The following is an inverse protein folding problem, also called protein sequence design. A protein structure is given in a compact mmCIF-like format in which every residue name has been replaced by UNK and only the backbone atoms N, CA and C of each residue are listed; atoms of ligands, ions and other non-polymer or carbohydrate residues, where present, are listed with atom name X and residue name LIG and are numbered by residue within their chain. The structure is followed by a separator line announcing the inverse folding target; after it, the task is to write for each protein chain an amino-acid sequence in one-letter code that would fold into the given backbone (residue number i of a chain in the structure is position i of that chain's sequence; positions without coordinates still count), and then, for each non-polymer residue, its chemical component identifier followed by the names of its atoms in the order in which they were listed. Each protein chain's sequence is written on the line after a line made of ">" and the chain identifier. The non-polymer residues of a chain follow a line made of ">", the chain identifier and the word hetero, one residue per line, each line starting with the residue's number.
data_IF_662630128021
#
_entry.id   IF_662630128021
#
_cell.length_a   1.000
_cell.length_b   1.000
_cell.length_c   1.000
_cell.angle_alpha   90.00
_cell.angle_beta   90.00
_cell.angle_gamma   90.00
#
_symmetry.space_group_name_H-M   'P 1'
#
loop_
_entity.id
_entity.type
_entity.pdbx_description
1 polymer ?
#
# COMPACT_ATOMS: atom_id res chain seq x y z
N UNK A 1 -15.21 -26.16 15.05
CA UNK A 1 -15.53 -24.65 14.16
C UNK A 1 -14.13 -24.03 14.80
N UNK A 2 -13.03 -24.36 14.07
CA UNK A 2 -12.17 -23.22 14.50
C UNK A 2 -12.77 -21.43 14.45
N UNK A 3 -12.73 -20.88 15.68
CA UNK A 3 -12.67 -19.05 15.45
C UNK A 3 -12.05 -18.46 14.57
N UNK A 4 -12.68 -18.34 13.31
CA UNK A 4 -12.17 -17.75 12.15
C UNK A 4 -11.64 -16.33 13.14
N UNK A 5 -10.36 -16.15 12.88
CA UNK A 5 -9.63 -15.12 13.76
C UNK A 5 -9.94 -13.67 12.07
N UNK A 6 -10.63 -12.76 13.23
CA UNK A 6 -10.83 -11.04 12.68
C UNK A 6 -10.12 -10.65 11.44
N UNK A 7 -8.61 -11.52 11.46
CA UNK A 7 -7.21 -9.99 11.37
C UNK A 7 -6.82 -11.66 10.08
N UNK A 8 -7.65 -10.70 9.44
CA UNK A 8 -6.75 -11.64 7.85
C UNK A 8 -5.12 -11.29 7.24
N UNK A 9 -4.72 -10.10 7.57
CA UNK A 9 -3.20 -9.99 7.27
C UNK A 9 -2.71 -9.45 8.42
N UNK A 10 -1.22 -10.05 8.74
CA UNK A 10 -0.81 -9.82 9.74
C UNK A 10 0.99 -9.76 9.55
N UNK A 11 1.42 -8.96 9.65
CA UNK A 11 3.20 -8.49 9.15
C UNK A 11 4.12 -8.41 10.61
N UNK A 12 4.90 -9.07 10.36
CA UNK A 12 5.48 -8.86 11.80
C UNK A 12 6.98 -9.13 11.58
N UNK A 13 7.58 -7.95 11.84
CA UNK A 13 9.28 -7.89 11.90
C UNK A 13 10.06 -7.70 10.68
N UNK A 14 8.60 -7.28 9.74
CA UNK A 14 9.34 -7.66 8.04
C UNK A 14 10.55 -6.50 7.49
N UNK A 15 11.40 -7.08 6.90
CA UNK A 15 12.26 -6.54 6.89
C UNK A 15 13.20 -6.55 5.45
N UNK A 16 13.12 -6.07 3.98
CA UNK A 16 13.35 -6.37 2.95
C UNK A 16 14.38 -5.50 2.68
N UNK A 17 15.43 -6.06 2.07
CA UNK A 17 16.58 -5.04 1.89
C UNK A 17 17.28 -5.31 0.65
N UNK A 18 18.15 -4.50 0.12
CA UNK A 18 18.78 -4.80 -1.08
C UNK A 18 20.26 -4.59 -1.49
N UNK A 19 21.02 -5.93 -2.12
CA UNK A 19 22.04 -5.50 -1.96
C UNK A 19 22.68 -4.91 -3.53
N UNK A 20 23.44 -3.56 -3.11
CA UNK A 20 23.84 -3.05 -4.31
C UNK A 20 25.64 -3.19 -4.13
N UNK A 21 26.51 -2.54 -5.67
CA UNK A 21 27.74 -1.97 -5.44
C UNK A 21 27.98 -1.05 -4.30
N UNK A 22 26.77 -0.01 -4.05
CA UNK A 22 27.29 1.34 -2.91
C UNK A 22 26.56 0.38 -1.73
N UNK A 23 26.60 -0.28 -1.40
CA UNK A 23 25.92 -1.11 0.50
C UNK A 23 24.85 -1.65 0.11
N UNK A 24 24.05 -1.99 1.04
CA UNK A 24 22.99 -2.80 1.65
C UNK A 24 21.84 -1.62 1.37
N UNK A 25 20.57 -1.65 1.14
CA UNK A 25 19.79 -0.75 1.18
C UNK A 25 18.42 -1.50 2.15
N UNK A 26 18.18 -0.63 3.51
CA UNK A 26 17.30 -1.33 3.88
C UNK A 26 15.72 -0.46 4.08
N UNK A 27 15.57 -1.29 2.57
CA UNK A 27 13.79 -0.50 2.53
C UNK A 27 12.83 -0.63 3.45
N UNK A 28 12.64 -1.68 3.53
CA UNK A 28 11.90 -2.10 4.58
C UNK A 28 12.48 -2.97 5.87
N UNK A 29 12.51 -2.14 6.90
CA UNK A 29 13.13 -2.57 8.04
C UNK A 29 12.67 -2.35 9.88
N UNK A 30 11.79 -3.55 9.74
CA UNK A 30 10.92 -4.16 10.93
C UNK A 30 9.83 -3.33 11.08
N UNK A 31 9.28 -3.88 10.30
CA UNK A 31 7.30 -2.73 10.16
C UNK A 31 6.96 -4.03 10.83
N UNK A 32 5.98 -3.77 11.28
CA UNK A 32 4.88 -4.91 11.81
C UNK A 32 3.20 -3.91 11.34
N UNK A 33 2.06 -4.43 10.84
CA UNK A 33 0.85 -4.43 9.93
C UNK A 33 -0.34 -5.16 10.39
N UNK A 34 -1.52 -4.94 10.77
CA UNK A 34 -2.28 -5.49 11.03
C UNK A 34 -3.45 -5.11 10.07
N UNK A 35 -4.22 -6.12 9.75
CA UNK A 35 -5.04 -5.44 8.48
C UNK A 35 -6.81 -6.44 8.87
N UNK A 36 -7.80 -6.18 9.49
CA UNK A 36 -9.07 -7.75 9.53
C UNK A 36 -9.68 -7.03 8.17
N UNK A 37 -10.63 -8.43 7.72
CA UNK A 37 -11.07 -8.12 6.73
C UNK A 37 -12.19 -7.08 7.00
N UNK A 38 -12.78 -6.96 6.37
CA UNK A 38 -13.39 -5.75 5.38
C UNK A 38 -13.15 -4.15 6.03
N UNK A 39 -11.41 -4.43 6.98
CA UNK A 39 -10.48 -2.83 6.77
C UNK A 39 -9.95 -2.47 5.89
N UNK A 40 -9.72 -1.25 5.82
CA UNK A 40 -8.81 -0.50 5.18
C UNK A 40 -8.01 -0.02 5.77
N UNK A 41 -6.44 -0.26 5.50
CA UNK A 41 -5.39 0.28 5.96
C UNK A 41 -4.97 1.14 4.73
N UNK A 42 -4.26 2.33 5.56
CA UNK A 42 -3.55 3.60 4.35
C UNK A 42 -1.77 3.21 5.38
N UNK A 43 -1.28 2.78 3.96
CA UNK A 43 0.32 3.37 4.02
C UNK A 43 1.05 4.55 3.47
N UNK A 44 1.29 5.43 3.98
CA UNK A 44 1.50 6.55 3.85
C UNK A 44 3.32 7.23 4.13
N UNK A 45 3.71 7.88 3.24
CA UNK A 45 5.03 8.96 3.52
C UNK A 45 5.49 9.16 2.29
N UNK A 46 6.48 10.23 2.60
CA UNK A 46 7.14 10.67 1.14
C UNK A 46 7.89 9.58 0.12
N UNK A 47 8.08 10.02 -1.00
CA UNK A 47 8.12 8.72 -1.84
C UNK A 47 10.41 7.96 -1.64
N UNK A 48 10.49 7.09 -1.67
CA UNK A 48 11.30 6.36 -1.54
C UNK A 48 11.38 5.84 0.08
N UNK A 49 10.51 6.25 1.09
CA UNK A 49 10.51 5.64 2.46
C UNK A 49 9.63 4.20 3.07
N UNK A 50 9.84 3.20 1.51
CA UNK A 50 9.53 2.22 1.29
C UNK A 50 8.22 1.32 1.28
N UNK A 51 7.18 2.32 1.17
CA UNK A 51 5.91 1.97 0.49
C UNK A 51 5.53 0.52 -0.20
N UNK A 52 6.16 0.71 -1.51
CA UNK A 52 6.11 -0.10 -2.30
C UNK A 52 6.46 -1.30 -2.16
N UNK A 53 7.71 -1.41 -1.40
CA UNK A 53 8.79 -2.04 -1.18
C UNK A 53 7.66 -2.92 -0.28
N UNK A 54 7.26 -2.52 1.12
CA UNK A 54 6.20 -3.45 1.44
C UNK A 54 5.34 -4.21 0.91
N UNK A 55 4.16 -3.49 0.03
CA UNK A 55 3.10 -4.28 -0.98
C UNK A 55 4.31 -5.51 -1.62
N UNK A 56 5.14 -4.86 -2.71
CA UNK A 56 5.64 -6.23 -2.60
C UNK A 56 6.11 -7.59 -2.08
N UNK A 57 6.97 -6.62 -0.99
CA UNK A 57 7.47 -8.04 0.11
C UNK A 57 5.98 -8.98 0.43
N UNK A 58 5.04 -8.28 1.03
CA UNK A 58 3.54 -8.44 1.32
C UNK A 58 3.19 -10.13 0.05
N UNK A 59 2.93 -9.31 -0.90
CA UNK A 59 2.60 -10.52 -2.20
C UNK A 59 4.21 -11.43 -3.26
N UNK A 60 5.38 -10.94 -1.76
CA UNK A 60 6.52 -12.11 -2.24
C UNK A 60 7.27 -11.67 -3.92
N UNK A 61 6.60 -10.54 -4.25
CA UNK A 61 6.89 -10.05 -5.81
C UNK A 61 8.64 -9.73 -6.02
N UNK A 62 9.36 -9.23 -4.70
CA UNK A 62 10.58 -8.68 -4.82
C UNK A 62 11.66 -9.62 -5.41
N UNK A 63 12.47 -9.17 -6.96
CA UNK A 63 13.12 -9.75 -7.26
C UNK A 63 14.34 -9.97 -6.48
N UNK A 64 14.75 -11.40 -6.22
CA UNK A 64 16.03 -12.12 -5.90
C UNK A 64 16.97 -12.69 -6.54
N UNK A 65 18.48 -11.95 -7.34
CA UNK A 65 18.82 -10.72 -6.66
C UNK A 65 17.27 -9.37 -7.24
N UNK A 66 18.25 -8.50 -6.64
CA UNK A 66 19.34 -7.83 -5.58
C UNK A 66 18.61 -7.55 -4.39
N UNK A 67 16.89 -8.11 -4.45
CA UNK A 67 16.41 -7.79 -3.09
C UNK A 67 16.03 -9.22 -2.55
N UNK A 68 16.17 -9.16 -1.14
CA UNK A 68 16.13 -10.07 -0.54
C UNK A 68 15.08 -9.42 0.78
N UNK A 69 13.69 -10.51 1.15
CA UNK A 69 12.73 -10.67 2.52
C UNK A 69 13.64 -11.23 3.43
N UNK A 70 14.65 -10.81 4.74
CA UNK A 70 15.72 -11.21 5.65
C UNK A 70 15.53 -11.66 6.31
N UNK A 71 14.21 -11.35 6.72
CA UNK A 71 13.68 -11.10 8.04
C UNK A 71 11.97 -11.01 8.13
N UNK A 72 10.77 -11.71 9.11
CA UNK A 72 9.78 -11.00 9.62
C UNK A 72 8.83 -12.32 8.86
N UNK A 73 7.54 -11.98 9.56
CA UNK A 73 6.53 -12.90 8.92
C UNK A 73 5.62 -12.42 8.45
N UNK A 74 4.85 -13.05 7.56
CA UNK A 74 3.85 -12.73 6.39
C UNK A 74 2.45 -13.60 7.00
N UNK A 75 1.76 -13.11 7.47
CA UNK A 75 0.68 -14.33 8.52
C UNK A 75 -0.81 -13.80 7.26
N UNK A 76 -1.00 -14.17 6.61
CA UNK A 76 -2.32 -14.67 5.77
C UNK A 76 -3.37 -15.10 5.94
N UNK A 77 -4.48 -14.75 6.82
CA UNK A 77 -5.43 -15.98 7.45
C UNK A 77 -5.13 -16.79 7.85
N UNK A 78 -4.35 -16.70 8.96
CA UNK A 78 -3.61 -17.89 9.89
C UNK A 78 -2.64 -18.90 9.45
N UNK A 79 -2.22 -18.32 7.80
CA UNK A 79 -0.78 -18.93 7.16
C UNK A 79 0.43 -17.98 7.21
N UNK A 80 1.78 -18.80 7.58
CA UNK A 80 2.64 -17.75 6.63
C UNK A 80 2.89 -17.99 5.42
N UNK A 81 2.73 -16.80 4.97
CA UNK A 81 2.97 -17.00 3.49
C UNK A 81 4.33 -16.82 2.89
N UNK A 82 5.04 -16.12 3.86
CA UNK A 82 6.38 -16.22 3.49
C UNK A 82 7.12 -17.70 2.97
N UNK A 83 6.93 -18.91 3.71
CA UNK A 83 7.26 -19.76 3.62
C UNK A 83 6.49 -20.93 2.69
N UNK A 84 5.99 -20.15 2.17
CA UNK A 84 5.17 -21.26 0.82
C UNK A 84 6.03 -21.94 -0.40
N UNK A 85 6.02 -22.76 -0.73
CA UNK A 85 6.34 -22.79 -2.04
C UNK A 85 5.30 -21.51 -3.14
N UNK A 86 6.07 -21.82 -4.36
CA UNK A 86 5.72 -20.92 -5.57
C UNK A 86 4.49 -21.14 -6.21
N UNK A 87 4.36 -22.57 -5.46
CA UNK A 87 3.38 -23.59 -6.07
C UNK A 87 1.53 -23.03 -5.72
N UNK A 88 2.18 -23.22 -3.99
CA UNK A 88 1.32 -23.01 -3.30
C UNK A 88 0.85 -21.44 -2.88
N UNK A 89 1.93 -20.13 -3.64
CA UNK A 89 1.71 -18.98 -3.71
C UNK A 89 0.79 -18.67 -4.93
N UNK A 90 0.90 -19.62 -5.75
CA UNK A 90 0.03 -19.19 -7.28
C UNK A 90 -1.63 -19.36 -6.66
N UNK A 91 -1.79 -20.18 -6.03
CA UNK A 91 -3.30 -20.26 -5.56
C UNK A 91 -3.60 -19.02 -4.73
N UNK A 92 -2.74 -18.11 -3.92
CA UNK A 92 -2.79 -17.14 -3.31
C UNK A 92 -3.19 -16.17 -4.07
N UNK A 93 -2.31 -15.58 -4.91
CA UNK A 93 -1.67 -14.28 -5.75
C UNK A 93 -2.98 -14.60 -7.01
N UNK A 94 -3.74 -13.40 -7.10
CA UNK A 94 -4.72 -13.53 -8.20
C UNK A 94 -5.67 -13.63 -8.01
N UNK A 95 -6.03 -14.34 -6.96
CA UNK A 95 -7.38 -15.12 -6.60
C UNK A 95 -7.71 -15.16 -5.26
N UNK A 96 -6.86 -14.85 -4.00
CA UNK A 96 -7.25 -14.59 -2.33
C UNK A 96 -6.68 -12.69 -2.34
N UNK A 97 -5.35 -12.89 -3.10
CA UNK A 97 -4.92 -11.50 -3.06
C UNK A 97 -4.40 -10.70 -4.19
N UNK A 98 -5.18 -9.91 -4.20
CA UNK A 98 -4.82 -8.96 -5.57
C UNK A 98 -4.15 -7.50 -5.85
N UNK A 99 -3.05 -7.82 -6.54
CA UNK A 99 -2.64 -5.82 -6.53
C UNK A 99 -2.61 -5.19 -7.96
N UNK A 100 -3.25 -3.65 -7.39
CA UNK A 100 -3.24 -2.39 -8.05
C UNK A 100 -1.83 -1.49 -8.26
N UNK A 101 -0.80 -2.30 -9.49
CA UNK A 101 0.48 -1.47 -9.12
C UNK A 101 0.21 -0.19 -9.81
N UNK A 102 1.38 0.16 -9.04
CA UNK A 102 1.37 2.11 -9.53
C UNK A 102 1.91 2.69 -11.02
N UNK A 103 2.17 1.48 -11.98
CA UNK A 103 2.31 1.84 -13.27
C UNK A 103 1.66 0.97 -14.29
N UNK A 104 0.44 1.05 -15.13
CA UNK A 104 -0.14 0.03 -15.98
C UNK A 104 0.46 -0.55 -16.51
N UNK A 105 0.81 0.57 -17.59
CA UNK A 105 0.83 0.41 -19.09
C UNK A 105 2.19 -0.47 -18.76
N UNK A 106 3.20 -0.93 -17.83
CA UNK A 106 4.70 -1.59 -17.37
C UNK A 106 3.74 -2.98 -17.02
N UNK A 107 2.73 -2.72 -16.60
CA UNK A 107 1.95 -4.19 -16.16
C UNK A 107 1.61 -5.24 -16.55
N UNK A 108 0.90 -4.47 -17.93
CA UNK A 108 0.32 -5.27 -18.93
C UNK A 108 1.19 -5.73 -19.82
N UNK A 109 1.07 -7.18 -20.30
CA UNK A 109 1.84 -7.61 -21.34
C UNK A 109 1.62 -6.80 -22.85
N UNK A 110 2.33 -6.58 -23.58
CA UNK A 110 1.93 -5.51 -24.83
C UNK A 110 1.12 -6.07 -26.07
N UNK A 111 1.73 -7.74 -25.81
CA UNK A 111 1.70 -8.82 -26.99
C UNK A 111 0.50 -9.29 -26.80
N UNK A 112 -0.04 -9.21 -25.92
CA UNK A 112 -1.70 -9.62 -25.55
C UNK A 112 -2.82 -8.64 -25.71
N UNK A 113 -4.05 -9.21 -26.41
CA UNK A 113 -5.09 -8.48 -26.15
C UNK A 113 -5.13 -8.23 -24.80
N UNK A 114 -6.09 -7.01 -23.95
CA UNK A 114 -6.41 -6.65 -22.87
C UNK A 114 -7.68 -7.85 -22.56
N UNK A 115 -8.44 -8.54 -23.25
CA UNK A 115 -9.48 -9.85 -22.75
C UNK A 115 -8.87 -10.77 -22.58
N UNK A 116 -7.61 -11.28 -23.42
CA UNK A 116 -7.21 -12.66 -22.86
C UNK A 116 -6.29 -12.38 -21.66
N UNK A 117 -5.70 -11.00 -21.14
CA UNK A 117 -5.12 -11.10 -19.90
C UNK A 117 -5.92 -10.89 -18.59
N UNK A 118 -7.52 -10.52 -18.89
CA UNK A 118 -8.06 -10.70 -17.45
C UNK A 118 -9.08 -11.96 -17.28
N UNK A 119 -9.25 -13.16 -18.90
CA UNK A 119 -9.99 -14.18 -19.32
C UNK A 119 -8.97 -14.81 -18.88
N UNK A 120 -7.55 -14.82 -18.43
CA UNK A 120 -6.63 -15.89 -17.84
C UNK A 120 -6.60 -16.12 -16.78
N UNK A 121 -6.89 -14.86 -15.90
CA UNK A 121 -7.14 -15.14 -14.20
C UNK A 121 -8.52 -15.77 -13.41
N UNK A 122 -9.28 -15.50 -14.55
CA UNK A 122 -10.48 -16.31 -14.83
C UNK A 122 -10.48 -17.96 -15.01
N UNK A 123 -9.76 -18.13 -16.14
CA UNK A 123 -9.42 -19.63 -16.36
C UNK A 123 -9.33 -20.10 -15.28
N UNK A 124 -7.75 -19.48 -14.51
CA UNK A 124 -6.59 -20.25 -13.69
C UNK A 124 -7.65 -20.26 -12.48
N UNK A 125 -8.51 -19.49 -11.78
CA UNK A 125 -9.19 -19.47 -10.45
C UNK A 125 -10.53 -19.75 -10.43
N UNK A 126 -11.35 -19.02 -11.41
CA UNK A 126 -12.85 -19.31 -11.33
C UNK A 126 -13.23 -20.56 -11.97
N UNK A 127 -12.27 -20.71 -12.95
CA UNK A 127 -13.04 -22.15 -13.55
C UNK A 127 -13.54 -21.93 -15.31
N UNK A 128 -13.94 -20.50 -15.11
CA UNK A 128 -14.86 -20.14 -16.01
C UNK A 128 -14.11 -20.60 -17.58
N UNK A 129 -14.60 -20.57 -18.74
CA UNK A 129 -14.15 -20.74 -20.05
C UNK A 129 -14.75 -20.37 -21.14
N UNK A 130 -14.24 -20.10 -22.35
CA UNK A 130 -14.96 -19.81 -23.61
C UNK A 130 -15.47 -18.02 -23.57
N UNK A 131 -16.76 -18.18 -23.70
CA UNK A 131 -17.75 -17.34 -23.88
C UNK A 131 -17.66 -16.82 -22.72
N UNK A 132 -18.45 -17.37 -21.79
CA UNK A 132 -18.67 -17.33 -20.16
C UNK A 132 -17.24 -16.28 -19.88
N UNK A 133 -16.32 -16.67 -19.97
CA UNK A 133 -15.04 -16.13 -19.27
C UNK A 133 -15.27 -14.79 -20.02
N UNK A 134 -15.14 -14.99 -21.20
CA UNK A 134 -15.30 -13.63 -22.27
C UNK A 134 -16.47 -12.40 -21.71
N UNK A 135 -17.96 -12.77 -21.35
CA UNK A 135 -18.90 -12.14 -20.85
C UNK A 135 -18.71 -11.94 -19.52
N UNK A 136 -17.96 -12.34 -18.97
CA UNK A 136 -17.26 -12.16 -17.44
C UNK A 136 -16.23 -10.71 -17.40
N UNK A 137 -15.13 -11.07 -18.44
CA UNK A 137 -14.27 -10.47 -18.85
C UNK A 137 -15.37 -8.50 -19.01
N UNK A 138 -16.00 -8.69 -20.16
CA UNK A 138 -16.46 -7.41 -20.45
C UNK A 138 -17.35 -6.74 -19.73
N UNK A 139 -17.93 -7.41 -18.31
CA UNK A 139 -18.50 -7.60 -17.20
C UNK A 139 -18.12 -6.71 -16.38
N UNK A 140 -16.52 -6.57 -16.43
CA UNK A 140 -15.59 -6.51 -15.43
C UNK A 140 -15.29 -5.06 -15.47
N UNK A 141 -14.87 -5.06 -17.06
CA UNK A 141 -14.22 -3.67 -17.90
C UNK A 141 -15.40 -2.68 -17.65
N UNK A 142 -16.54 -3.36 -17.81
CA UNK A 142 -18.04 -2.42 -17.65
C UNK A 142 -17.68 -1.73 -16.06
N UNK A 143 -17.95 -2.45 -14.62
CA UNK A 143 -17.93 -2.25 -14.08
C UNK A 143 -16.50 -1.42 -13.40
N UNK A 144 -15.60 -1.33 -14.10
CA UNK A 144 -14.55 -0.53 -13.94
C UNK A 144 -14.61 0.56 -14.88
N UNK A 145 -15.65 1.21 -15.45
CA UNK A 145 -16.28 2.47 -16.18
C UNK A 145 -15.44 2.57 -17.17
N UNK A 146 -14.85 1.17 -18.00
CA UNK A 146 -14.23 1.30 -19.19
C UNK A 146 -15.29 1.45 -20.19
N UNK A 147 -14.87 2.56 -21.12
CA UNK A 147 -15.87 3.14 -22.51
C UNK A 147 -15.63 1.84 -23.65
N UNK A 148 -17.00 1.21 -24.30
CA UNK A 148 -17.25 0.71 -24.99
C UNK A 148 -16.47 -0.53 -24.48
N UNK A 149 -16.67 -1.75 -23.35
CA UNK A 149 -15.86 -2.53 -23.33
C UNK A 149 -15.55 -3.68 -24.31
N UNK A 150 -17.07 -3.91 -24.83
CA UNK A 150 -17.38 -4.62 -26.11
C UNK A 150 -15.96 -5.03 -27.29
N UNK A 151 -15.74 -3.52 -27.47
CA UNK A 151 -14.91 -2.90 -28.18
C UNK A 151 -13.36 -3.28 -27.71
N UNK A 152 -13.06 -2.78 -26.22
CA UNK A 152 -11.69 -2.68 -26.32
C UNK A 152 -11.23 -3.66 -25.27
N UNK A 153 -12.04 -5.08 -25.23
CA UNK A 153 -11.54 -6.18 -24.70
C UNK A 153 -11.24 -6.66 -25.57
N UNK A 154 -11.15 -6.15 -27.19
CA UNK A 154 -10.06 -6.99 -27.95
C UNK A 154 -8.46 -6.33 -28.60
N UNK A 155 -8.57 -4.99 -27.86
CA UNK A 155 -7.59 -4.25 -28.53
C UNK A 155 -6.35 -4.41 -26.88
N UNK A 156 -5.31 -4.21 -27.83
CA UNK A 156 -3.68 -4.41 -27.10
C UNK A 156 -3.11 -3.12 -26.37
N UNK A 157 -2.48 -3.23 -25.56
CA UNK A 157 -2.55 -1.81 -24.03
C UNK A 157 -2.00 -0.83 -24.83
N UNK A 158 -0.76 -0.65 -25.86
CA UNK A 158 -0.59 0.13 -26.42
C UNK A 158 -1.72 1.24 -27.14
N UNK A 159 -2.94 0.57 -27.20
CA UNK A 159 -3.83 1.37 -27.93
C UNK A 159 -4.97 1.93 -27.29
N UNK A 160 -4.54 1.91 -25.37
CA UNK A 160 -5.26 2.65 -24.75
C UNK A 160 -4.21 3.93 -24.20
N UNK A 161 -5.70 4.80 -23.49
CA UNK A 161 -4.69 5.98 -22.84
C UNK A 161 -4.05 5.39 -21.19
N UNK A 162 -3.47 5.76 -20.48
CA UNK A 162 -3.29 5.66 -18.94
C UNK A 162 -4.25 5.27 -18.54
N UNK A 163 -4.84 6.12 -18.49
CA UNK A 163 -6.14 6.12 -17.58
C UNK A 163 -7.36 4.32 -18.23
N UNK A 164 -6.99 4.29 -19.28
CA UNK A 164 -7.50 3.16 -19.32
C UNK A 164 -7.18 2.07 -19.42
N UNK A 165 -5.64 2.08 -19.42
CA UNK A 165 -4.73 0.92 -18.97
C UNK A 165 -5.28 0.22 -17.18
N UNK A 166 -5.18 1.84 -16.95
CA UNK A 166 -5.67 1.21 -15.10
C UNK A 166 -6.61 0.89 -14.90
N UNK A 167 -8.25 1.17 -15.66
CA UNK A 167 -9.21 0.53 -15.53
C UNK A 167 -9.32 -0.84 -15.91
N UNK A 168 -8.29 -1.28 -16.77
CA UNK A 168 -8.14 -2.66 -17.49
C UNK A 168 -7.39 -3.82 -16.42
N UNK A 169 -6.01 -3.10 -15.56
CA UNK A 169 -5.64 -3.34 -14.43
C UNK A 169 -6.14 -3.76 -12.93
N UNK A 170 -7.27 -2.85 -13.07
CA UNK A 170 -8.41 -2.52 -11.93
C UNK A 170 -8.83 -3.48 -11.93
N UNK A 171 -9.64 -3.95 -13.45
CA UNK A 171 -10.20 -5.17 -13.87
C UNK A 171 -9.74 -6.70 -13.62
N UNK A 172 -8.69 -6.61 -13.90
CA UNK A 172 -7.81 -7.82 -13.67
C UNK A 172 -7.50 -7.96 -12.56
N UNK A 173 -7.17 -7.04 -11.41
CA UNK A 173 -7.23 -7.22 -9.91
C UNK A 173 -8.58 -7.56 -9.38
N UNK A 174 -9.31 -7.41 -9.85
CA UNK A 174 -11.07 -7.17 -9.15
C UNK A 174 -11.28 -9.07 -9.71
N UNK A 175 -10.94 -9.51 -10.54
CA UNK A 175 -11.43 -10.56 -11.94
C UNK A 175 -12.01 -11.24 -10.53
N UNK A 176 -11.22 -12.44 -9.36
CA UNK A 176 -11.46 -12.98 -8.67
C UNK A 176 -12.21 -12.76 -7.54
N UNK A 177 -12.60 -11.43 -6.85
CA UNK A 177 -12.89 -10.94 -5.88
C UNK A 177 -12.29 -11.38 -4.65
N UNK A 178 -10.89 -10.85 -4.68
CA UNK A 178 -10.09 -11.28 -3.63
C UNK A 178 -10.61 -10.84 -2.13
N UNK A 179 -10.04 -11.89 -1.27
CA UNK A 179 -10.20 -11.11 0.21
C UNK A 179 -9.24 -9.83 0.48
N UNK A 180 -8.30 -10.03 0.12
CA UNK A 180 -7.50 -8.44 0.22
C UNK A 180 -7.03 -8.10 -0.83
N UNK A 181 -7.32 -6.55 -1.24
CA UNK A 181 -6.62 -5.95 -2.21
C UNK A 181 -5.61 -4.59 -1.65
N UNK A 182 -4.60 -4.94 -2.54
CA UNK A 182 -3.65 -3.61 -2.30
C UNK A 182 -3.56 -2.75 -3.54
N UNK A 183 -3.47 -2.27 -3.23
CA UNK A 183 -3.26 -0.66 -4.07
C UNK A 183 -2.42 0.09 -3.80
N UNK A 184 -1.19 0.20 -4.90
CA UNK A 184 0.11 0.95 -5.29
C UNK A 184 -0.60 2.13 -5.99
N UNK A 185 -0.46 3.24 -5.58
CA UNK A 185 -0.63 4.96 -6.12
C UNK A 185 -1.95 4.27 -6.66
N UNK A 186 -2.97 4.42 -6.85
CA UNK A 186 -4.15 3.12 -7.50
C UNK A 186 -4.40 4.72 -8.37
N UNK A 187 -4.41 5.98 -8.16
CA UNK A 187 -5.00 7.14 -8.62
C UNK A 187 -4.27 8.20 -9.30
N UNK A 188 -2.92 8.16 -8.84
CA UNK A 188 -1.70 9.14 -9.29
C UNK A 188 -1.86 9.45 -10.76
N UNK A 189 -2.16 9.03 -11.72
CA UNK A 189 -2.38 9.09 -12.99
C UNK A 189 -3.42 9.42 -13.84
N UNK A 190 -4.77 9.28 -13.41
CA UNK A 190 -5.68 9.62 -13.23
C UNK A 190 -6.31 11.36 -12.87
N UNK A 191 -7.56 11.99 -13.88
CA UNK A 191 -7.63 12.88 -13.70
C UNK A 191 -8.76 12.80 -12.17
N UNK A 192 -9.16 14.07 -11.59
CA UNK A 192 -10.20 14.11 -10.26
C UNK A 192 -11.12 13.44 -10.27
N UNK A 193 -11.76 13.06 -11.37
CA UNK A 193 -13.48 12.78 -12.25
C UNK A 193 -13.06 11.09 -12.16
N UNK A 194 -12.34 10.78 -12.70
CA UNK A 194 -11.60 9.08 -12.83
C UNK A 194 -11.29 8.87 -11.55
N UNK A 195 -10.52 9.21 -10.79
CA UNK A 195 -9.95 9.27 -9.17
C UNK A 195 -10.94 8.86 -8.46
N UNK A 196 -12.10 9.78 -8.59
CA UNK A 196 -13.33 9.32 -7.76
C UNK A 196 -13.48 8.17 -8.20
N UNK A 197 -14.08 7.86 -9.36
CA UNK A 197 -15.01 6.51 -9.43
C UNK A 197 -14.07 5.38 -8.80
N UNK A 198 -12.66 5.29 -8.87
CA UNK A 198 -12.10 4.33 -8.55
C UNK A 198 -12.33 4.13 -7.62
N UNK A 199 -12.50 5.04 -6.86
CA UNK A 199 -12.14 5.10 -5.21
C UNK A 199 -13.92 4.72 -4.71
N UNK A 200 -14.73 4.76 -5.06
CA UNK A 200 -16.04 4.62 -5.01
C UNK A 200 -16.36 3.20 -5.14
N UNK A 201 -15.54 2.47 -6.09
CA UNK A 201 -15.52 1.04 -6.83
C UNK A 201 -14.95 0.33 -5.23
N UNK A 202 -13.73 1.10 -5.06
CA UNK A 202 -13.23 -0.17 -3.66
C UNK A 202 -13.77 0.14 -2.61
N UNK A 203 -14.71 1.07 -2.24
CA UNK A 203 -15.62 1.23 -1.48
C UNK A 203 -16.40 0.10 -1.32
N UNK A 204 -17.24 0.23 -2.52
CA UNK A 204 -17.90 -0.81 -2.82
C UNK A 204 -17.52 -2.42 -2.96
N UNK A 205 -16.44 -2.78 -3.14
CA UNK A 205 -15.95 -3.73 -2.99
C UNK A 205 -15.86 -4.27 -1.53
N UNK A 206 -15.32 -2.97 -0.51
CA UNK A 206 -14.87 -3.25 0.88
C UNK A 206 -16.72 -3.52 1.01
N UNK A 207 -17.10 -2.73 0.96
CA UNK A 207 -18.91 -3.28 2.17
C UNK A 207 -19.61 -4.05 1.46
N UNK A 208 -19.60 -4.31 0.12
CA UNK A 208 -20.26 -5.37 -0.20
C UNK A 208 -20.02 -7.02 -0.69
N UNK A 209 -18.86 -7.20 -0.40
CA UNK A 209 -17.87 -8.66 -0.58
C UNK A 209 -16.83 -8.47 0.77
N UNK A 210 -16.73 -7.72 1.09
CA UNK A 210 -15.61 -7.61 2.79
C UNK A 210 -14.60 -8.19 2.30
N UNK A 211 -14.11 -7.11 1.73
CA UNK A 211 -12.74 -7.15 1.16
C UNK A 211 -11.93 -6.29 1.87
N UNK A 212 -10.93 -6.69 2.57
CA UNK A 212 -9.68 -5.92 3.09
C UNK A 212 -8.65 -5.42 2.11
N UNK A 213 -8.49 -3.88 2.74
CA UNK A 213 -7.78 -3.04 1.17
C UNK A 213 -6.63 -2.31 2.11
N UNK A 214 -5.55 -2.57 1.76
CA UNK A 214 -4.57 -1.82 1.90
C UNK A 214 -4.18 -0.60 0.54
N UNK A 215 -4.07 0.33 1.04
CA UNK A 215 -3.81 1.53 0.11
C UNK A 215 -2.80 2.29 0.03
N UNK A 216 -2.05 1.72 -0.82
CA UNK A 216 -0.53 3.12 -0.48
C UNK A 216 -0.70 4.60 -1.59
N UNK A 217 -0.39 5.45 -0.82
CA UNK A 217 -0.40 6.60 -1.61
C UNK A 217 0.34 7.55 -0.69
N UNK A 218 0.38 8.55 -1.02
CA UNK A 218 0.98 9.78 -0.76
C UNK A 218 -0.02 11.04 -0.49
N UNK A 219 -1.43 11.06 -1.15
CA UNK A 219 -2.36 11.86 -1.09
C UNK A 219 -3.66 11.49 0.27
N UNK A 220 -3.09 12.62 1.47
CA UNK A 220 -4.09 12.51 2.59
C UNK A 220 -5.19 12.51 2.71
N UNK A 221 -5.59 13.30 1.65
CA UNK A 221 -6.75 13.67 1.07
C UNK A 221 -7.71 12.35 0.88
N UNK A 222 -6.96 12.04 0.28
CA UNK A 222 -7.79 10.25 -0.21
C UNK A 222 -8.12 9.00 1.40
N UNK A 223 -6.52 9.62 1.62
CA UNK A 223 -6.50 8.44 3.08
C UNK A 223 -7.72 8.85 4.10
N UNK A 224 -7.66 10.18 4.24
CA UNK A 224 -9.20 10.85 5.35
C UNK A 224 -10.51 9.88 4.82
N UNK A 225 -10.17 9.59 3.69
CA UNK A 225 -12.19 9.42 3.18
C UNK A 225 -12.12 7.93 3.23
N UNK A 226 -10.81 6.92 3.16
CA UNK A 226 -11.19 5.46 2.28
C UNK A 226 -10.57 4.50 3.83
N UNK A 227 -9.60 5.29 4.23
CA UNK A 227 -8.73 4.11 5.41
C UNK A 227 -9.52 4.38 6.67
N UNK A 228 -9.41 2.91 7.28
CA UNK A 228 -10.04 3.31 8.62
C UNK A 228 -8.22 3.10 9.76
N UNK A 229 -7.55 2.57 9.22
CA UNK A 229 -5.99 2.94 9.93
C UNK A 229 -5.19 3.49 9.34
N UNK A 230 -4.27 4.39 9.44
CA UNK A 230 -2.87 4.51 9.00
C UNK A 230 -1.42 4.03 9.59
N UNK A 231 -0.81 3.65 8.65
CA UNK A 231 0.83 3.25 8.97
C UNK A 231 1.80 4.36 8.06
N UNK A 232 2.50 5.68 8.94
CA UNK A 232 2.84 6.90 8.46
C UNK A 232 4.48 6.00 8.77
N UNK A 233 4.99 5.55 7.29
CA UNK A 233 6.31 4.78 6.85
C UNK A 233 7.44 5.84 6.98
N UNK A 234 8.52 6.16 7.39
CA UNK A 234 9.70 7.26 7.15
C UNK A 234 10.91 6.15 7.07
N UNK A 235 11.55 6.55 5.91
CA UNK A 235 12.95 5.61 5.43
C UNK A 235 13.09 4.33 6.16
N UNK A 236 11.94 3.93 5.80
CA UNK A 236 11.95 2.10 5.87
C UNK A 236 11.24 1.60 7.02
N UNK A 237 10.85 2.28 7.65
CA UNK A 237 10.28 2.21 9.02
C UNK A 237 8.57 2.98 9.34
N UNK A 238 7.90 1.78 10.65
CA UNK A 238 6.66 2.63 10.62
C UNK A 238 7.23 3.74 11.69
N UNK A 239 6.48 5.29 11.52
CA UNK A 239 6.73 6.04 12.92
C UNK A 239 5.99 6.43 13.40
N UNK A 240 4.48 6.44 12.78
CA UNK A 240 3.31 6.07 13.28
C UNK A 240 2.20 5.13 13.06
N UNK A 241 1.04 4.56 14.05
CA UNK A 241 0.49 3.69 13.66
C UNK A 241 -0.84 3.79 14.41
N UNK A 242 -2.13 4.92 13.81
CA UNK A 242 -3.44 4.90 14.49
C UNK A 242 -4.48 4.50 13.27
N UNK A 243 -5.41 5.20 14.15
CA UNK A 243 -6.85 5.08 13.15
C UNK A 243 -6.89 6.56 12.85
N UNK A 244 -7.67 6.25 11.41
CA UNK A 244 -7.44 7.37 10.47
C UNK A 244 -8.01 9.12 11.26
N UNK A 245 -9.01 8.83 12.42
CA UNK A 245 -9.25 10.37 12.85
C UNK A 245 -8.23 10.71 14.07
N UNK A 246 -7.74 9.70 14.79
CA UNK A 246 -6.29 10.08 15.42
C UNK A 246 -5.37 10.49 14.85
N UNK A 247 -5.04 10.17 13.65
CA UNK A 247 -3.78 10.75 12.65
C UNK A 247 -4.07 12.39 12.42
N UNK A 248 -5.47 12.54 11.51
CA UNK A 248 -5.74 14.09 11.32
C UNK A 248 -5.83 14.91 12.59
N UNK A 249 -6.28 14.55 13.50
CA UNK A 249 -7.12 15.58 14.26
C UNK A 249 -5.45 15.84 15.23
N UNK A 250 -4.88 14.82 15.72
CA UNK A 250 -4.00 15.16 16.90
C UNK A 250 -2.74 14.19 16.63
N UNK A 251 -1.61 14.38 15.40
CA UNK A 251 -0.76 13.58 14.53
C UNK A 251 0.80 13.73 15.63
N UNK A 252 0.97 12.93 16.19
CA UNK A 252 2.17 12.34 17.27
C UNK A 252 3.55 12.71 16.80
N UNK A 253 4.15 11.59 15.91
CA UNK A 253 5.23 11.87 15.10
C UNK A 253 5.08 13.28 14.81
N UNK A 254 6.80 13.81 14.91
CA UNK A 254 6.80 15.05 13.87
C UNK A 254 6.82 15.02 12.70
N UNK A 255 7.32 14.29 11.84
CA UNK A 255 7.02 13.87 10.97
C UNK A 255 5.53 13.78 10.11
N UNK A 256 4.56 12.84 11.47
CA UNK A 256 3.42 12.99 10.50
C UNK A 256 2.95 14.45 10.94
N UNK A 257 3.29 15.04 11.39
CA UNK A 257 2.75 16.43 11.96
C UNK A 257 3.38 17.16 10.31
N UNK A 258 4.37 17.27 9.93
CA UNK A 258 5.13 17.82 9.19
C UNK A 258 4.50 17.25 7.82
N UNK A 259 3.80 16.28 7.65
CA UNK A 259 3.18 15.41 6.60
C UNK A 259 1.80 16.12 6.14
N UNK A 260 1.09 16.24 7.80
CA UNK A 260 -0.54 16.98 7.34
C UNK A 260 -0.24 18.41 7.36
N UNK A 261 0.61 19.26 8.06
CA UNK A 261 0.61 20.80 7.84
C UNK A 261 1.34 21.02 6.29
N UNK A 262 1.76 20.16 5.65
CA UNK A 262 2.15 20.29 3.85
C UNK A 262 0.64 19.86 3.14
N UNK A 263 -0.46 19.99 3.57
CA UNK A 263 -1.43 19.79 2.92
C UNK A 263 -2.11 20.77 2.42
N UNK A 264 -2.60 21.57 1.24
CA UNK A 264 -2.97 22.46 1.40
C UNK A 264 -4.54 22.76 1.66
N UNK A 265 -4.99 23.78 3.00
CA UNK A 265 -6.09 23.68 3.32
C UNK A 265 -7.20 24.81 1.92
N UNK A 266 -8.15 23.77 1.69
CA UNK A 266 -9.18 24.78 0.48
C UNK A 266 -10.01 25.60 1.40
N UNK A 267 -9.74 26.89 0.68
CA UNK A 267 -10.13 28.21 1.02
C UNK A 267 -9.51 29.16 1.71
N UNK A 268 -7.85 28.55 2.00
CA UNK A 268 -7.04 29.38 3.05
C UNK A 268 -6.03 29.68 1.97
N UNK A 269 -5.87 31.19 1.53
CA UNK A 269 -4.25 31.67 1.06
C UNK A 269 -3.01 31.83 1.69
N UNK A 270 -2.04 31.00 1.70
CA UNK A 270 -1.23 30.70 2.52
C UNK A 270 -0.31 31.40 1.14
N UNK A 271 0.71 32.37 1.68
CA UNK A 271 1.68 32.93 0.85
C UNK A 271 2.91 32.04 0.34
N UNK A 272 3.11 31.24 1.24
CA UNK A 272 4.04 29.70 1.36
C UNK A 272 3.17 28.50 1.93
N UNK A 273 3.38 27.24 1.32
CA UNK A 273 2.92 26.14 1.78
C UNK A 273 4.05 25.31 3.12
N UNK A 274 3.82 25.30 3.43
CA UNK A 274 4.72 24.55 4.58
C UNK A 274 5.71 23.36 3.99
N UNK A 275 6.86 23.03 4.38
CA UNK A 275 7.44 21.84 3.87
C UNK A 275 8.39 21.25 4.65
N UNK A 276 8.41 19.85 4.88
CA UNK A 276 9.48 19.26 5.79
C UNK A 276 10.75 19.58 5.15
N UNK A 277 11.51 20.51 5.46
CA UNK A 277 13.20 20.59 5.10
C UNK A 277 14.14 19.60 5.18
N UNK A 278 14.56 19.27 4.31
CA UNK A 278 15.96 18.40 3.65
C UNK A 278 15.29 17.15 2.64
N UNK A 279 15.67 16.05 2.88
CA UNK A 279 15.91 15.31 1.67
C UNK A 279 15.68 13.66 2.90
N UNK A 280 14.68 12.48 2.44
CA UNK A 280 14.70 11.53 3.02
C UNK A 280 16.36 11.11 2.77
N UNK A 281 17.14 10.40 4.51
CA UNK A 281 18.09 10.10 4.49
C UNK A 281 18.38 8.56 3.38
N UNK A 282 19.63 8.57 3.40
CA UNK A 282 20.24 7.63 2.60
C UNK A 282 19.76 6.08 3.41
N UNK A 283 19.13 5.38 2.78
CA UNK A 283 18.49 3.91 3.23
C UNK A 283 19.58 2.75 2.87
N UNK A 284 21.12 3.42 2.69
CA UNK A 284 22.16 2.53 2.39
C UNK A 284 22.65 2.65 4.00
N UNK A 285 22.86 3.72 4.18
CA UNK A 285 23.69 3.95 5.52
C UNK A 285 22.46 4.52 6.12
N UNK A 286 21.43 4.54 7.08
CA UNK A 286 20.50 5.31 7.55
C UNK A 286 20.88 5.61 9.05
N UNK A 287 20.57 6.84 9.56
CA UNK A 287 20.99 7.55 11.16
C UNK A 287 21.15 5.94 12.15
N UNK A 288 21.80 6.22 12.87
CA UNK A 288 22.09 5.02 13.89
C UNK A 288 20.94 5.16 15.39
N UNK A 289 19.99 6.31 15.01
CA UNK A 289 19.48 6.61 16.38
C UNK A 289 17.74 6.97 15.20
N UNK A 290 17.25 7.77 15.58
CA UNK A 290 15.93 8.17 15.23
C UNK A 290 16.46 8.90 13.62
N UNK A 291 15.58 8.40 12.58
CA UNK A 291 16.07 8.09 10.90
C UNK A 291 15.79 9.68 10.80
N UNK A 292 14.25 10.25 11.88
CA UNK A 292 14.08 11.45 11.33
C UNK A 292 14.86 12.79 11.99
N UNK A 293 15.77 12.45 13.18
CA UNK A 293 16.20 13.65 13.58
C UNK A 293 17.24 14.45 12.89
N UNK A 294 17.73 14.61 11.39
CA UNK A 294 18.48 15.45 11.02
C UNK A 294 17.34 16.21 10.67
N UNK A 295 16.15 15.73 10.42
CA UNK A 295 14.96 17.28 9.71
C UNK A 295 13.74 17.27 10.89
N UNK A 296 13.86 17.22 12.37
CA UNK A 296 13.09 16.99 13.15
C UNK A 296 13.46 18.48 13.65
N UNK A 297 12.23 19.26 14.22
CA UNK A 297 12.42 20.14 15.00
C UNK A 297 12.62 20.29 16.17
N UNK A 298 11.88 19.02 16.85
CA UNK A 298 12.02 18.64 18.01
C UNK A 298 13.30 17.50 18.61
N UNK A 299 14.35 17.83 17.72
CA UNK A 299 15.26 17.20 18.48
C UNK A 299 15.86 17.41 19.61
N UNK A 300 16.33 16.09 20.27
CA UNK A 300 17.19 16.52 21.53
C UNK A 300 17.88 15.39 21.61
N UNK A 301 18.91 15.08 22.50
CA UNK A 301 20.17 13.88 22.52
C UNK A 301 19.81 12.78 22.59
N UNK A 302 18.50 12.75 23.47
CA UNK A 302 18.16 11.26 23.19
C UNK A 302 17.42 10.47 21.66
N UNK A 303 17.68 11.86 20.89
CA UNK A 303 17.11 11.70 19.09
C UNK A 303 18.49 10.47 18.49
N UNK A 304 19.32 10.46 19.19
CA UNK A 304 20.77 9.78 18.24
C UNK A 304 20.74 8.20 18.81
N UNK A 305 19.95 7.63 19.81
CA UNK A 305 19.47 6.45 20.11
C UNK A 305 18.26 6.15 19.07
N UNK A 306 17.79 4.71 18.73
CA UNK A 306 17.08 3.98 17.79
C UNK A 306 15.59 4.25 18.51
N UNK A 307 14.72 5.39 18.43
CA UNK A 307 13.36 4.74 19.53
C UNK A 307 12.87 3.66 18.95
N UNK A 308 12.40 2.76 20.24
CA UNK A 308 11.42 1.75 19.86
C UNK A 308 9.81 2.33 19.43
N UNK A 309 8.74 1.29 19.27
CA UNK A 309 7.65 1.63 19.18
C UNK A 309 6.79 1.86 20.27
N UNK A 310 6.59 3.12 20.99
CA UNK A 310 5.38 3.23 21.98
C UNK A 310 4.58 3.01 21.56
N UNK A 311 3.93 2.05 22.66
CA UNK A 311 1.81 2.21 22.59
C UNK A 311 1.59 3.18 23.90
N UNK A 312 1.07 4.38 22.82
CA UNK A 312 -0.10 4.95 23.68
C UNK A 312 -1.58 4.70 23.99
N UNK A 313 -2.64 5.74 24.67
CA UNK A 313 -3.81 6.22 25.01
C UNK A 313 -4.63 5.41 23.67
N UNK A 314 -5.50 4.37 23.52
CA UNK A 314 -6.25 4.14 22.65
C UNK A 314 -5.59 3.04 21.36
N UNK A 315 -4.27 2.51 22.14
CA UNK A 315 -3.71 1.17 21.23
C UNK A 315 -3.48 2.10 19.76
N UNK A 316 -2.97 3.12 19.84
CA UNK A 316 -1.86 4.27 18.93
C UNK A 316 -0.76 3.78 19.01
N UNK A 317 0.33 4.13 17.93
CA UNK A 317 1.72 3.67 18.66
C UNK A 317 2.35 4.87 17.80
N UNK A 318 3.28 5.22 18.33
CA UNK A 318 4.30 5.88 17.91
C UNK A 318 6.33 5.85 18.17
N UNK A 319 6.53 6.22 16.80
CA UNK A 319 8.34 5.62 17.09
C UNK A 319 9.20 6.98 17.37
N UNK A 320 8.96 7.65 18.66
CA UNK A 320 9.53 8.73 18.96
C UNK A 320 9.83 8.95 20.27
N UNK A 321 10.90 9.24 20.82
CA UNK A 321 11.48 9.79 22.20
C UNK A 321 10.75 10.36 23.16
N UNK A 322 9.71 11.80 22.02
CA UNK A 322 9.10 12.66 22.94
C UNK A 322 8.20 11.96 24.03
N UNK A 323 7.32 10.40 23.37
CA UNK A 323 6.22 9.38 24.13
C UNK A 323 7.10 8.56 25.24
N UNK A 324 8.00 8.70 25.42
CA UNK A 324 8.51 7.75 26.40
C UNK A 324 8.02 8.06 27.50
N UNK A 325 7.86 6.91 28.23
CA UNK A 325 6.99 6.97 29.76
C UNK A 325 7.73 7.64 30.64
N UNK A 326 9.56 7.77 30.22
CA UNK A 326 10.53 8.59 31.03
C UNK A 326 10.45 10.19 31.18
N UNK A 327 9.77 10.61 29.72
CA UNK A 327 10.53 11.42 28.52
C UNK A 327 10.02 13.04 29.99
N UNK A 328 11.47 13.15 30.65
CA UNK A 328 11.33 14.85 30.79
C UNK A 328 11.29 15.76 29.95
N UNK A 329 9.81 16.53 30.04
CA UNK A 329 9.58 17.69 28.95
C UNK A 329 10.83 18.48 29.34
N UNK A 330 11.52 19.29 28.60
CA UNK A 330 12.61 19.58 28.42
C UNK A 330 12.14 21.50 28.86
#
# INVERSE_FOLDING_TARGET
>A
MAAHSDVLLEVRGLKTYFYTEAGVVRAVDGIDLKVRRGEALGIVGESGCGKSVTSLSIMRLIQDPPGRIVEGEIIFDGMNIRSLSDEEMRHIRGNRVSMIFQQPTTCLNPVFKVGDQIIEALEIHQGLRGEEARRRAVELLSLVGLPDPERRINQYPHELSGGQAQRVMIAMALACNPELLIADEPTTALDVTIQAQILDLMRELREKINTAIILITHDMGVVAEMVDTVAVMYAGQVVEYADVRSIFAEPKHPYTQGLLASIPVLGEIVDELATIPGTVPSLINPPTGCRFADRCAQRFARCDEPPPMFTLNGGRQVRCWLYAPDAQPA
#
